data_IF_523825306855
#
_entry.id   IF_523825306855
#
_cell.length_a   1.000
_cell.length_b   1.000
_cell.length_c   1.000
_cell.angle_alpha   90.00
_cell.angle_beta   90.00
_cell.angle_gamma   90.00
#
_symmetry.space_group_name_H-M   'P 1'
#
loop_
_entity.id
_entity.type
_entity.pdbx_description
1 polymer ?
#
# COMPACT_ATOMS: atom_id res chain seq x y z
N UNK A 1 35.30 15.54 -3.81
CA UNK A 1 34.60 14.28 -3.61
C UNK A 1 34.88 13.73 -2.01
N UNK A 2 34.22 13.69 -0.98
CA UNK A 2 34.78 13.31 0.01
C UNK A 2 33.29 12.22 0.77
N UNK A 3 33.69 10.73 0.45
CA UNK A 3 32.87 9.67 0.88
C UNK A 3 32.69 9.57 2.58
N UNK A 4 32.10 9.89 3.25
CA UNK A 4 32.21 9.55 4.93
C UNK A 4 31.48 8.10 4.94
N UNK A 5 32.39 7.56 4.88
CA UNK A 5 31.99 5.74 5.65
C UNK A 5 31.90 5.89 7.18
N UNK A 6 30.78 6.00 7.53
CA UNK A 6 30.31 6.26 9.21
C UNK A 6 29.97 4.61 9.60
N UNK A 7 30.98 4.10 9.54
CA UNK A 7 31.06 2.91 10.96
C UNK A 7 30.75 3.59 11.89
N UNK A 8 29.40 3.29 12.70
CA UNK A 8 28.91 3.42 14.27
C UNK A 8 29.61 2.43 14.98
N UNK A 9 31.03 2.82 15.17
CA UNK A 9 31.76 2.81 16.31
C UNK A 9 31.25 3.67 17.47
N UNK A 10 31.15 3.26 18.84
CA UNK A 10 30.68 3.73 19.90
C UNK A 10 31.48 5.28 20.19
N UNK A 11 31.74 5.66 19.38
CA UNK A 11 32.42 7.39 19.82
C UNK A 11 32.13 8.32 18.44
N UNK A 12 30.92 8.60 17.93
CA UNK A 12 30.83 9.75 17.10
C UNK A 12 28.36 9.66 17.14
N UNK A 13 28.27 9.41 18.72
CA UNK A 13 26.82 9.79 18.84
C UNK A 13 26.64 11.43 18.62
N UNK A 14 27.75 12.02 18.40
CA UNK A 14 27.43 13.84 18.70
C UNK A 14 27.45 14.36 17.32
N UNK A 15 27.57 12.79 15.83
CA UNK A 15 27.01 13.48 15.21
C UNK A 15 25.55 14.00 14.37
N UNK A 16 24.68 13.58 15.49
CA UNK A 16 23.34 13.77 14.92
C UNK A 16 22.76 14.64 16.48
N UNK A 17 23.69 15.54 17.12
CA UNK A 17 22.83 16.24 17.95
C UNK A 17 22.22 17.59 17.38
N UNK A 18 22.00 17.95 16.28
CA UNK A 18 21.34 18.52 15.64
C UNK A 18 19.92 17.97 15.11
N UNK A 19 19.39 16.39 15.35
CA UNK A 19 18.05 16.31 14.93
C UNK A 19 17.26 16.37 16.37
N UNK A 20 16.20 16.21 15.88
CA UNK A 20 15.12 15.82 16.92
C UNK A 20 14.68 14.61 16.77
N UNK A 21 14.77 14.17 15.65
CA UNK A 21 14.24 12.07 15.56
C UNK A 21 15.70 11.88 14.71
N UNK A 22 15.44 10.71 14.60
CA UNK A 22 16.53 9.81 14.12
C UNK A 22 16.12 8.44 13.60
N UNK A 23 16.04 8.53 12.23
CA UNK A 23 14.87 7.61 11.68
C UNK A 23 16.13 6.30 10.77
N UNK A 24 15.78 4.91 11.29
CA UNK A 24 16.83 4.03 10.61
C UNK A 24 16.07 3.32 9.78
N UNK A 25 16.28 3.65 8.71
CA UNK A 25 15.80 2.72 7.27
C UNK A 25 15.51 4.21 6.47
N UNK A 26 15.27 3.91 5.32
CA UNK A 26 15.09 4.78 3.83
C UNK A 26 13.87 4.30 3.02
N UNK A 27 13.32 3.00 3.53
CA UNK A 27 12.06 3.08 2.87
C UNK A 27 11.28 3.43 2.73
N UNK A 28 10.20 3.49 2.13
CA UNK A 28 8.63 4.46 1.81
C UNK A 28 8.27 4.83 3.71
N UNK A 29 8.31 4.16 4.42
CA UNK A 29 7.82 4.22 5.78
C UNK A 29 8.57 5.30 6.35
N UNK A 30 10.14 5.01 6.52
CA UNK A 30 11.05 6.23 6.96
C UNK A 30 10.77 7.50 6.44
N UNK A 31 10.99 7.08 5.09
CA UNK A 31 10.73 8.71 4.33
C UNK A 31 9.82 9.26 4.58
N UNK A 32 8.36 8.30 4.17
CA UNK A 32 6.98 8.73 4.69
C UNK A 32 7.10 9.87 6.05
N UNK A 33 7.49 8.93 6.92
CA UNK A 33 7.64 9.90 8.50
C UNK A 33 8.48 11.03 8.83
N UNK A 34 9.65 10.78 7.96
CA UNK A 34 10.63 11.68 7.61
C UNK A 34 9.98 13.67 7.44
N UNK A 35 9.53 13.12 6.38
CA UNK A 35 8.35 13.86 5.15
C UNK A 35 7.82 14.87 6.02
N UNK A 36 6.83 13.93 7.04
CA UNK A 36 5.25 14.41 7.97
C UNK A 36 6.10 15.03 9.25
N UNK A 37 7.06 14.04 9.68
CA UNK A 37 7.70 15.24 10.99
C UNK A 37 8.55 16.69 10.41
N UNK A 38 9.29 16.53 9.27
CA UNK A 38 9.64 17.86 8.98
C UNK A 38 9.23 18.99 8.20
N UNK A 39 7.11 18.19 7.97
CA UNK A 39 6.50 19.38 7.85
C UNK A 39 5.58 19.96 8.92
N UNK A 40 6.23 19.32 10.43
CA UNK A 40 5.44 20.06 11.38
C UNK A 40 6.92 20.80 12.26
N UNK A 41 7.89 20.94 10.94
CA UNK A 41 9.02 21.52 11.53
C UNK A 41 10.20 21.21 12.52
N UNK A 42 10.09 19.94 12.46
CA UNK A 42 10.98 19.09 13.58
C UNK A 42 12.40 18.40 12.67
N UNK A 43 13.66 18.84 13.10
CA UNK A 43 15.07 18.42 12.44
C UNK A 43 14.62 16.65 12.52
N UNK A 44 14.77 16.51 11.34
CA UNK A 44 15.46 14.37 11.10
C UNK A 44 16.57 14.57 10.27
N UNK A 45 16.69 13.39 10.67
CA UNK A 45 17.83 12.66 10.21
C UNK A 45 17.49 10.80 9.69
N UNK A 46 17.53 10.86 8.56
CA UNK A 46 17.26 9.29 7.95
C UNK A 46 18.18 8.61 7.62
N UNK A 47 18.98 7.58 8.38
CA UNK A 47 19.90 6.68 8.30
C UNK A 47 19.77 5.37 7.17
N UNK A 48 20.33 5.13 5.94
CA UNK A 48 19.99 4.24 5.00
C UNK A 48 21.47 3.32 5.36
N UNK A 49 21.10 1.93 5.37
CA UNK A 49 22.31 1.47 5.22
C UNK A 49 22.55 1.08 3.68
N UNK A 50 21.85 1.30 2.84
CA UNK A 50 22.56 0.96 1.29
C UNK A 50 22.99 2.58 0.95
N UNK A 51 23.38 2.71 -0.76
CA UNK A 51 23.61 3.74 -1.50
C UNK A 51 22.08 4.89 -1.87
N UNK A 52 20.67 3.47 -1.55
CA UNK A 52 19.79 4.78 -2.24
C UNK A 52 18.56 4.20 -1.40
N UNK A 53 17.72 5.44 -1.24
CA UNK A 53 16.28 5.23 -0.52
C UNK A 53 15.58 3.96 -1.44
N UNK A 54 14.78 3.62 -0.66
CA UNK A 54 13.28 3.28 -1.43
C UNK A 54 13.08 1.67 -0.29
N UNK A 55 14.18 1.54 0.08
CA UNK A 55 13.50 0.19 0.18
C UNK A 55 13.39 -1.00 -0.49
N UNK A 56 12.45 -2.04 -0.50
CA UNK A 56 12.03 -2.36 -1.16
C UNK A 56 11.39 -1.73 -2.40
N UNK A 57 10.63 -0.65 -2.30
CA UNK A 57 10.50 0.13 -3.05
C UNK A 57 11.80 1.08 -3.98
N UNK A 58 12.77 0.31 -4.63
CA UNK A 58 13.64 0.78 -5.31
C UNK A 58 13.72 -0.51 -6.55
N UNK A 59 14.49 0.12 -7.16
CA UNK A 59 15.13 -0.31 -8.55
C UNK A 59 16.98 -0.28 -9.28
N UNK A 60 17.19 -1.38 -9.89
CA UNK A 60 18.63 -1.32 -10.62
C UNK A 60 18.29 -1.06 -12.03
N UNK A 61 19.56 -1.12 -12.99
CA UNK A 61 20.10 -1.01 -14.12
C UNK A 61 20.60 -2.09 -14.80
N UNK A 62 20.70 -2.73 -15.42
CA UNK A 62 21.52 -3.56 -16.20
C UNK A 62 21.90 -3.39 -17.93
N UNK A 63 22.48 -2.20 -18.28
CA UNK A 63 22.61 -2.10 -19.46
C UNK A 63 21.61 -1.17 -20.03
N UNK A 64 20.95 -1.34 -20.84
CA UNK A 64 20.14 -0.71 -21.26
C UNK A 64 18.28 -0.76 -20.77
N UNK A 65 18.40 -1.80 -19.73
CA UNK A 65 17.39 -2.53 -19.02
C UNK A 65 17.16 -1.74 -17.45
N UNK A 66 15.82 -1.43 -16.91
CA UNK A 66 15.41 -1.20 -15.83
C UNK A 66 14.23 -1.88 -14.88
N UNK A 67 14.97 -2.14 -13.81
CA UNK A 67 14.00 -3.28 -13.13
C UNK A 67 13.58 -2.95 -11.80
N UNK A 68 12.64 -2.92 -11.50
CA UNK A 68 11.89 -2.80 -10.13
C UNK A 68 12.13 -3.78 -9.23
N UNK A 69 12.28 -3.80 -8.16
CA UNK A 69 12.31 -4.96 -6.78
C UNK A 69 11.41 -5.20 -5.49
N UNK A 70 10.52 -4.42 -5.86
CA UNK A 70 9.27 -4.08 -4.89
C UNK A 70 7.91 -4.85 -4.98
N UNK A 71 6.99 -3.19 -5.41
CA UNK A 71 5.71 -3.60 -5.09
C UNK A 71 5.42 -3.27 -6.74
N UNK A 72 5.06 -4.23 -7.69
CA UNK A 72 4.53 -4.25 -8.92
C UNK A 72 3.23 -4.29 -9.56
N UNK A 73 2.31 -3.90 -8.34
CA UNK A 73 0.35 -3.38 -8.41
C UNK A 73 0.49 -2.27 -7.59
N UNK A 74 0.01 -1.61 -7.97
CA UNK A 74 -0.72 -0.76 -7.23
C UNK A 74 -2.41 -0.33 -7.60
N UNK A 75 -3.27 -0.18 -6.79
CA UNK A 75 -4.59 -0.07 -6.93
C UNK A 75 -5.00 1.15 -7.54
N UNK A 76 -5.72 1.47 -8.07
CA UNK A 76 -6.34 2.60 -9.05
C UNK A 76 -6.55 3.85 -7.80
N UNK A 77 -5.76 4.73 -7.94
CA UNK A 77 -5.72 6.36 -6.88
C UNK A 77 -4.62 6.71 -5.92
N UNK A 78 -4.50 4.92 -5.61
CA UNK A 78 -3.10 4.94 -4.61
C UNK A 78 -2.08 5.82 -4.85
N UNK A 79 -1.43 5.70 -6.30
CA UNK A 79 -0.17 6.82 -6.39
C UNK A 79 -0.51 8.19 -6.93
N UNK A 80 -1.98 8.13 -8.06
CA UNK A 80 -1.81 9.35 -8.34
C UNK A 80 -3.00 10.60 -7.11
N UNK A 81 -2.92 9.87 -5.99
CA UNK A 81 -3.36 10.36 -4.31
C UNK A 81 -4.66 10.92 -5.13
N UNK A 82 -5.80 10.16 -5.70
CA UNK A 82 -6.81 10.23 -6.14
C UNK A 82 -8.12 9.52 -5.07
N UNK A 83 -7.69 8.32 -4.94
CA UNK A 83 -8.82 7.74 -3.87
C UNK A 83 -8.51 8.38 -2.35
N UNK A 84 -9.74 8.70 -1.72
CA UNK A 84 -9.79 9.07 -0.87
C UNK A 84 -9.75 8.33 0.55
N UNK A 85 -10.00 6.99 0.09
CA UNK A 85 -9.40 5.95 1.58
C UNK A 85 -8.43 5.24 1.15
N UNK A 86 -7.50 5.39 0.07
CA UNK A 86 -6.29 4.83 0.32
C UNK A 86 -5.31 5.26 1.34
N UNK A 87 -4.53 4.40 2.20
CA UNK A 87 -3.40 5.26 3.04
C UNK A 87 -2.48 5.82 2.60
N UNK A 88 -1.86 5.58 1.12
CA UNK A 88 -0.93 5.84 0.50
C UNK A 88 -1.48 7.40 -0.66
N UNK A 89 -2.65 6.99 -0.93
CA UNK A 89 -3.05 8.17 -1.40
C UNK A 89 -3.68 9.32 -0.41
N UNK A 90 -3.82 8.96 0.54
CA UNK A 90 -3.60 10.11 1.80
C UNK A 90 -2.50 10.68 2.28
N UNK A 91 -1.48 10.09 2.15
CA UNK A 91 -0.38 10.27 2.58
C UNK A 91 0.60 11.19 1.73
N UNK A 92 0.02 11.25 0.56
CA UNK A 92 0.61 11.94 -0.75
C UNK A 92 0.38 13.17 -0.82
N UNK A 93 -1.03 13.31 -0.59
CA UNK A 93 -1.94 14.86 -0.61
C UNK A 93 -1.51 15.26 0.45
N UNK A 94 -0.93 14.74 1.84
CA UNK A 94 -0.83 15.65 2.81
C UNK A 94 0.33 15.88 2.51
N UNK A 95 1.60 15.30 1.67
CA UNK A 95 2.63 16.13 1.25
C UNK A 95 2.84 16.46 0.20
N UNK A 96 1.69 17.17 -0.24
CA UNK A 96 1.53 17.43 -1.60
C UNK A 96 2.46 16.93 -2.63
N UNK A 97 2.34 15.89 -2.80
CA UNK A 97 3.56 14.65 -3.63
C UNK A 97 2.55 14.24 -4.66
N UNK A 98 3.68 14.73 -5.95
CA UNK A 98 2.70 14.10 -7.32
C UNK A 98 3.85 13.06 -7.86
N UNK A 99 2.91 11.80 -8.28
CA UNK A 99 3.77 11.04 -9.26
C UNK A 99 3.05 10.96 -10.64
N UNK A 100 3.46 11.30 -11.48
CA UNK A 100 3.26 10.81 -12.95
C UNK A 100 2.47 9.36 -13.06
N UNK A 101 1.54 8.78 -13.20
CA UNK A 101 1.47 7.14 -13.43
C UNK A 101 0.73 7.17 -15.06
N UNK A 102 1.12 5.84 -14.89
CA UNK A 102 -0.05 5.15 -15.92
C UNK A 102 -0.90 4.24 -15.86
N UNK A 103 -1.96 4.26 -16.04
CA UNK A 103 -3.50 3.31 -15.82
C UNK A 103 -3.12 2.08 -16.51
N UNK A 104 -3.79 1.04 -16.13
CA UNK A 104 -3.95 -0.33 -17.11
C UNK A 104 -5.04 -0.69 -15.73
N UNK A 105 -5.69 -2.07 -16.89
CA UNK A 105 -6.90 -2.54 -16.22
C UNK A 105 -6.50 -3.95 -15.98
N UNK A 106 -5.63 -4.61 -16.36
CA UNK A 106 -5.34 -5.81 -16.72
C UNK A 106 -4.06 -6.54 -16.63
N UNK A 107 -3.43 -7.33 -15.69
CA UNK A 107 -2.53 -8.61 -15.81
C UNK A 107 -2.20 -9.60 -16.62
N UNK A 108 -1.10 -10.30 -17.02
CA UNK A 108 -1.27 -11.73 -18.11
C UNK A 108 -1.32 -12.15 -16.58
N UNK A 109 -1.96 -14.06 -16.86
CA UNK A 109 -1.93 -14.79 -16.23
C UNK A 109 -1.58 -15.87 -17.35
N UNK A 110 -0.86 -16.99 -17.18
CA UNK A 110 -0.51 -18.56 -17.69
C UNK A 110 -0.57 -18.99 -16.25
N UNK A 111 -1.52 -20.12 -16.27
CA UNK A 111 -1.86 -21.05 -15.22
C UNK A 111 -1.82 -22.56 -15.95
N UNK A 112 -1.73 -23.61 -15.39
CA UNK A 112 -1.94 -25.11 -16.49
C UNK A 112 -3.13 -25.32 -17.23
N UNK A 113 -4.77 -24.19 -16.40
CA UNK A 113 -6.09 -24.33 -17.03
C UNK A 113 -6.20 -23.41 -18.04
N UNK A 114 -4.38 -22.15 -18.07
CA UNK A 114 -5.15 -21.97 -19.54
C UNK A 114 -4.24 -20.26 -19.14
N UNK A 115 -4.43 -19.42 -20.15
CA UNK A 115 -3.72 -18.10 -20.47
C UNK A 115 -4.84 -17.23 -20.85
N UNK A 116 -4.86 -16.32 -20.04
CA UNK A 116 -6.11 -15.18 -19.68
C UNK A 116 -5.63 -13.96 -19.31
N UNK A 117 -6.17 -12.58 -19.59
CA UNK A 117 -5.86 -11.58 -19.07
C UNK A 117 -6.67 -11.09 -17.77
N UNK A 118 -6.85 -10.92 -16.02
CA UNK A 118 -7.16 -10.91 -15.49
C UNK A 118 -7.51 -9.37 -15.39
N UNK A 119 -8.84 -8.48 -15.28
CA UNK A 119 -8.87 -7.52 -15.41
C UNK A 119 -9.34 -7.30 -14.20
N UNK A 120 -9.10 -5.74 -13.35
CA UNK A 120 -9.94 -5.30 -12.05
C UNK A 120 -10.65 -4.57 -12.77
N UNK A 121 -12.19 -4.43 -11.79
CA UNK A 121 -12.73 -4.24 -12.21
C UNK A 121 -14.28 -5.39 -12.11
N UNK A 122 -15.66 -4.72 -12.54
CA UNK A 122 -16.97 -5.60 -12.03
C UNK A 122 -17.00 -7.12 -12.73
N UNK A 123 -16.52 -6.62 -14.06
CA UNK A 123 -17.05 -8.05 -15.13
C UNK A 123 -16.33 -8.75 -15.49
N UNK A 124 -15.10 -8.75 -15.79
CA UNK A 124 -14.11 -9.54 -16.28
C UNK A 124 -13.49 -10.96 -15.67
N UNK A 125 -13.55 -11.30 -14.52
CA UNK A 125 -12.65 -12.38 -13.91
C UNK A 125 -14.15 -13.24 -14.01
N UNK A 126 -15.48 -13.58 -13.74
CA UNK A 126 -16.53 -13.95 -13.81
C UNK A 126 -16.71 -14.75 -15.10
N UNK A 127 -16.10 -13.68 -16.15
CA UNK A 127 -16.42 -14.84 -17.58
C UNK A 127 -14.92 -15.66 -17.59
N UNK A 128 -13.99 -15.33 -17.43
CA UNK A 128 -13.02 -16.05 -17.49
C UNK A 128 -13.05 -17.30 -16.29
N UNK A 129 -13.97 -16.90 -15.64
CA UNK A 129 -14.26 -18.15 -14.68
C UNK A 129 -15.02 -19.01 -15.08
N UNK A 130 -15.95 -18.10 -16.33
CA UNK A 130 -17.38 -19.50 -16.59
C UNK A 130 -16.65 -20.12 -17.97
N UNK A 131 -15.57 -19.19 -18.49
CA UNK A 131 -14.77 -20.21 -19.77
C UNK A 131 -13.88 -21.24 -18.99
N UNK A 132 -12.84 -21.00 -18.69
CA UNK A 132 -11.90 -22.11 -17.66
C UNK A 132 -12.60 -22.79 -16.77
N UNK A 133 -13.70 -22.96 -16.06
CA UNK A 133 -13.82 -23.81 -14.98
C UNK A 133 -15.89 -23.76 -15.28
N UNK A 134 -16.66 -23.64 -15.62
CA UNK A 134 -17.87 -23.53 -16.08
C UNK A 134 -18.72 -22.37 -15.23
N UNK A 135 -19.50 -22.63 -15.57
CA UNK A 135 -20.85 -21.45 -14.88
C UNK A 135 -20.98 -21.51 -13.16
N UNK A 136 -20.98 -22.82 -12.93
CA UNK A 136 -20.84 -22.83 -11.04
C UNK A 136 -19.80 -22.61 -10.38
N UNK A 137 -18.86 -21.82 -10.88
CA UNK A 137 -17.45 -21.01 -10.38
C UNK A 137 -18.12 -20.03 -10.73
N UNK A 138 -17.86 -19.48 -11.62
CA UNK A 138 -18.57 -17.98 -11.87
C UNK A 138 -19.55 -17.76 -10.74
N UNK A 139 -20.82 -18.28 -10.41
CA UNK A 139 -21.60 -18.35 -9.46
C UNK A 139 -21.34 -18.71 -8.38
N UNK A 140 -19.93 -18.95 -7.62
CA UNK A 140 -19.34 -18.73 -6.66
C UNK A 140 -18.99 -17.92 -6.21
N UNK A 141 -17.88 -17.42 -7.38
CA UNK A 141 -17.56 -15.84 -7.31
C UNK A 141 -18.27 -14.84 -6.95
N UNK A 142 -19.58 -14.84 -7.71
CA UNK A 142 -20.15 -13.72 -7.82
C UNK A 142 -21.22 -13.49 -6.21
N UNK A 143 -21.13 -14.80 -5.61
CA UNK A 143 -21.79 -14.91 -4.50
C UNK A 143 -20.60 -14.21 -3.34
N UNK A 144 -19.35 -14.66 -3.76
CA UNK A 144 -18.10 -14.06 -2.67
C UNK A 144 -18.46 -12.63 -3.31
N UNK A 145 -18.41 -12.02 -4.17
CA UNK A 145 -18.27 -10.51 -4.41
C UNK A 145 -19.57 -10.18 -3.90
N UNK A 146 -20.56 -10.21 -3.87
CA UNK A 146 -21.90 -10.04 -3.17
C UNK A 146 -21.69 -10.36 -1.28
N UNK A 147 -21.08 -11.33 -1.00
CA UNK A 147 -21.14 -11.17 0.53
C UNK A 147 -19.59 -10.41 0.93
N UNK A 148 -18.41 -9.91 -0.14
CA UNK A 148 -17.76 -9.00 0.27
C UNK A 148 -18.29 -7.67 0.23
N UNK A 149 -18.86 -7.20 -0.47
CA UNK A 149 -19.15 -5.75 -1.13
C UNK A 149 -19.44 -5.21 0.57
N UNK A 150 -20.45 -5.37 1.64
CA UNK A 150 -20.68 -4.52 3.06
C UNK A 150 -19.12 -5.07 3.79
N UNK A 151 -18.38 -5.96 3.62
CA UNK A 151 -16.79 -5.59 4.32
C UNK A 151 -15.82 -4.74 3.35
N UNK A 152 -15.72 -5.03 2.23
CA UNK A 152 -15.36 -4.00 1.41
C UNK A 152 -15.28 -2.53 1.43
N UNK A 153 -16.57 -1.87 1.97
CA UNK A 153 -17.67 -0.75 2.37
C UNK A 153 -16.92 -0.83 4.05
N UNK A 154 -16.97 -1.56 5.00
CA UNK A 154 -16.79 -1.31 6.24
C UNK A 154 -15.29 -1.50 6.08
N UNK A 155 -14.58 -1.75 5.41
CA UNK A 155 -12.63 -1.38 5.28
C UNK A 155 -12.36 -0.24 5.61
N UNK A 156 -12.94 0.82 5.01
CA UNK A 156 -12.61 2.42 4.20
C UNK A 156 -13.49 2.89 5.43
N UNK A 157 -14.31 2.30 6.13
CA UNK A 157 -15.59 3.43 6.63
C UNK A 157 -14.76 4.33 7.85
N UNK A 158 -13.69 4.38 8.05
CA UNK A 158 -12.61 4.39 8.98
C UNK A 158 -11.41 4.81 8.34
N UNK A 159 -11.01 6.61 7.78
CA UNK A 159 -10.10 6.55 7.37
C UNK A 159 -8.21 5.75 8.41
N UNK A 160 -7.55 5.63 7.91
CA UNK A 160 -6.41 5.04 8.77
C UNK A 160 -5.92 6.23 9.14
N UNK A 161 -5.15 7.71 8.91
CA UNK A 161 -5.08 8.65 9.24
C UNK A 161 -6.17 9.54 10.38
N UNK A 162 -7.27 8.77 10.52
CA UNK A 162 -8.25 8.98 11.62
C UNK A 162 -7.91 8.67 12.98
N UNK A 163 -7.44 7.24 12.96
CA UNK A 163 -7.03 6.05 13.89
C UNK A 163 -5.69 7.00 14.43
N UNK A 164 -5.95 7.28 15.76
CA UNK A 164 -4.45 7.23 16.84
C UNK A 164 -4.60 7.15 17.64
N UNK A 165 -3.79 6.87 18.60
CA UNK A 165 -3.50 6.02 19.81
C UNK A 165 -3.92 7.18 21.50
N UNK A 166 -3.92 8.31 21.31
CA UNK A 166 -4.12 9.13 22.04
C UNK A 166 -5.66 9.57 22.15
N UNK A 167 -5.70 10.57 23.46
CA UNK A 167 -7.30 10.98 23.00
C UNK A 167 -7.50 11.61 22.37
N UNK A 168 -7.31 12.31 21.63
CA UNK A 168 -7.36 13.01 19.93
C UNK A 168 -8.42 12.18 18.95
N UNK A 169 -8.11 10.72 19.51
CA UNK A 169 -8.93 9.94 18.29
C UNK A 169 -10.53 10.26 18.50
N UNK A 170 -11.12 10.11 19.75
CA UNK A 170 -12.38 10.95 19.65
C UNK A 170 -12.47 12.49 19.00
N UNK A 171 -11.52 13.32 18.65
CA UNK A 171 -11.66 14.39 18.04
C UNK A 171 -11.79 13.83 15.89
N UNK A 172 -10.85 12.67 16.06
CA UNK A 172 -10.34 12.31 14.45
C UNK A 172 -11.54 11.85 14.22
N UNK A 173 -11.69 10.60 14.86
CA UNK A 173 -12.89 9.48 14.72
C UNK A 173 -14.65 9.49 14.94
N UNK A 174 -14.85 10.84 15.70
CA UNK A 174 -16.47 10.68 15.72
C UNK A 174 -16.80 11.22 14.58
N UNK A 175 -16.48 11.93 13.45
CA UNK A 175 -16.75 12.34 12.28
C UNK A 175 -17.03 11.29 11.76
N UNK A 176 -16.64 10.04 11.73
CA UNK A 176 -16.42 8.59 11.03
C UNK A 176 -17.13 7.59 11.78
N UNK A 177 -18.24 7.74 13.17
CA UNK A 177 -18.41 7.13 13.98
C UNK A 177 -20.14 6.31 13.18
N UNK A 178 -20.68 7.61 12.67
CA UNK A 178 -22.00 7.18 12.27
C UNK A 178 -22.22 6.28 11.17
N UNK A 179 -20.85 6.29 10.16
CA UNK A 179 -20.97 5.18 8.99
C UNK A 179 -20.26 4.05 9.83
N UNK A 180 -19.37 4.10 10.39
CA UNK A 180 -18.94 2.94 11.12
C UNK A 180 -19.93 1.90 12.03
N UNK A 181 -20.77 2.74 12.38
CA UNK A 181 -22.12 1.72 13.30
C UNK A 181 -23.00 1.07 12.09
N UNK A 182 -22.56 1.54 10.78
CA UNK A 182 -23.88 0.73 10.37
C UNK A 182 -23.01 -0.53 9.54
N UNK A 183 -21.40 -0.92 10.02
CA UNK A 183 -20.76 -1.97 9.30
C UNK A 183 -20.51 -2.89 11.01
N UNK A 184 -21.24 -2.19 12.21
CA UNK A 184 -20.35 -3.25 13.24
C UNK A 184 -21.05 -4.21 13.31
N UNK A 185 -22.10 -5.58 12.61
CA UNK A 185 -21.81 -6.85 12.21
C UNK A 185 -20.51 -7.47 11.35
N UNK A 186 -20.15 -6.63 10.50
CA UNK A 186 -18.74 -7.11 10.13
C UNK A 186 -17.50 -6.73 10.29
N UNK A 187 -17.64 -5.80 11.55
CA UNK A 187 -16.27 -5.65 12.00
C UNK A 187 -16.00 -7.27 12.71
N UNK A 188 -16.37 -7.87 13.02
CA UNK A 188 -16.29 -9.33 13.92
C UNK A 188 -15.45 -10.09 12.81
N UNK A 189 -16.22 -10.18 11.70
CA UNK A 189 -15.41 -11.02 10.42
C UNK A 189 -14.43 -10.42 10.08
N UNK A 190 -14.07 -9.04 9.99
CA UNK A 190 -12.25 -8.94 9.66
C UNK A 190 -11.69 -9.25 10.45
N UNK A 191 -11.43 -9.65 11.20
CA UNK A 191 -10.65 -10.49 11.99
C UNK A 191 -10.20 -11.87 11.79
N UNK A 192 -11.38 -12.36 11.28
CA UNK A 192 -11.36 -13.95 11.03
C UNK A 192 -10.73 -14.31 9.64
N UNK A 193 -9.60 -15.36 9.27
CA UNK A 193 -9.31 -15.37 8.09
C UNK A 193 -10.37 -15.43 7.28
N UNK A 194 -9.62 -15.03 6.03
CA UNK A 194 -10.62 -15.09 5.10
C UNK A 194 -10.94 -16.49 4.57
N UNK A 195 -10.30 -17.59 4.93
CA UNK A 195 -10.53 -19.36 4.41
C UNK A 195 -12.04 -19.31 5.01
N UNK A 196 -12.52 -18.61 6.32
CA UNK A 196 -13.49 -18.39 6.75
C UNK A 196 -15.15 -18.20 6.30
N UNK A 197 -14.72 -17.48 5.29
CA UNK A 197 -15.64 -16.37 4.20
C UNK A 197 -15.69 -17.67 3.21
N UNK A 198 -14.27 -17.59 2.61
CA UNK A 198 -14.84 -19.06 1.32
C UNK A 198 -15.81 -20.16 2.04
N UNK A 199 -15.09 -20.63 3.03
CA UNK A 199 -16.10 -21.58 3.58
C UNK A 199 -18.01 -21.44 3.81
N UNK A 200 -17.99 -20.18 4.29
CA UNK A 200 -19.62 -19.88 4.75
C UNK A 200 -20.10 -19.22 3.36
N UNK A 201 -19.45 -18.63 2.38
CA UNK A 201 -20.48 -18.27 1.03
C UNK A 201 -20.11 -19.77 -0.12
N UNK A 202 -19.29 -20.99 0.56
CA UNK A 202 -19.79 -21.85 0.14
C UNK A 202 -18.94 -22.19 -1.12
N UNK A 203 -17.53 -21.47 -1.37
CA UNK A 203 -16.94 -21.83 -2.12
C UNK A 203 -15.86 -22.92 -2.30
N UNK A 204 -16.31 -23.60 -3.57
CA UNK A 204 -15.86 -25.12 -3.78
C UNK A 204 -14.89 -25.51 -4.61
N UNK A 205 -15.43 -24.48 -5.88
CA UNK A 205 -14.52 -25.07 -6.94
C UNK A 205 -12.44 -24.56 -6.85
N UNK A 206 -12.15 -25.86 -6.97
CA UNK A 206 -10.36 -25.67 -6.27
C UNK A 206 -9.98 -24.42 -6.96
N UNK A 207 -9.60 -23.69 -8.54
CA UNK A 207 -9.71 -23.35 -8.88
C UNK A 207 -9.82 -21.98 -8.47
N UNK A 208 -10.76 -21.39 -8.52
CA UNK A 208 -11.35 -20.42 -7.25
C UNK A 208 -10.72 -20.20 -6.34
N UNK A 209 -10.73 -21.58 -5.38
CA UNK A 209 -10.24 -21.68 -3.87
C UNK A 209 -8.08 -21.13 -4.14
N UNK A 210 -8.12 -21.85 -4.95
CA UNK A 210 -6.47 -21.48 -5.09
C UNK A 210 -5.87 -20.32 -5.85
N UNK A 211 -6.91 -19.34 -6.40
CA UNK A 211 -7.14 -17.99 -6.98
C UNK A 211 -7.24 -17.11 -5.64
N UNK A 212 -8.03 -17.30 -4.82
CA UNK A 212 -7.78 -16.81 -3.70
C UNK A 212 -6.60 -16.57 -2.62
N UNK A 213 -6.48 -17.97 -2.29
CA UNK A 213 -5.26 -17.95 -2.31
C UNK A 213 -3.98 -17.50 -2.66
N UNK A 214 -3.53 -17.67 -3.93
CA UNK A 214 -3.18 -16.28 -4.70
C UNK A 214 -3.15 -15.23 -4.04
N UNK A 215 -4.02 -14.42 -4.40
CA UNK A 215 -4.28 -13.08 -3.71
C UNK A 215 -4.28 -12.83 -2.69
N UNK A 216 -4.27 -13.65 -1.96
CA UNK A 216 -3.32 -13.77 -0.16
C UNK A 216 -2.53 -13.85 -0.56
N UNK A 217 -1.61 -14.41 -1.06
CA UNK A 217 -0.34 -14.85 -0.84
C UNK A 217 0.32 -13.46 -1.33
N UNK A 218 -0.19 -13.02 -2.79
CA UNK A 218 0.46 -11.89 -3.20
C UNK A 218 0.35 -10.14 -2.49
N UNK A 219 -0.78 -10.32 -1.54
CA UNK A 219 -0.94 -9.37 -0.08
C UNK A 219 -0.38 -9.48 0.55
N UNK A 220 -0.42 -10.63 1.38
CA UNK A 220 0.57 -10.98 3.17
C UNK A 220 1.19 -11.62 3.30
N UNK A 221 1.35 -12.28 1.77
CA UNK A 221 2.17 -13.27 2.03
C UNK A 221 1.90 -14.57 2.82
N UNK A 222 0.43 -14.70 2.61
CA UNK A 222 0.15 -16.28 3.66
C UNK A 222 -1.09 -16.51 2.83
N UNK A 223 -1.51 -17.81 2.94
CA UNK A 223 -2.93 -18.17 2.15
C UNK A 223 -3.94 -17.49 2.61
N UNK A 224 -5.21 -18.32 2.56
CA UNK A 224 -6.36 -17.92 2.74
C UNK A 224 -6.86 -18.09 4.21
N UNK A 225 -6.01 -19.13 4.89
CA UNK A 225 -5.98 -19.58 6.10
C UNK A 225 -5.25 -18.64 7.45
N UNK A 226 -4.43 -17.93 6.71
CA UNK A 226 -3.83 -16.78 7.31
C UNK A 226 -3.84 -15.68 7.01
N UNK A 227 -4.42 -14.90 5.85
CA UNK A 227 -4.66 -14.08 5.93
C UNK A 227 -6.24 -13.20 6.21
N UNK A 228 -5.86 -11.98 7.01
CA UNK A 228 -6.95 -11.82 7.84
C UNK A 228 -7.98 -11.06 6.77
N UNK A 229 -9.38 -11.23 7.06
CA UNK A 229 -10.57 -10.46 5.89
C UNK A 229 -10.55 -9.18 5.98
N UNK A 230 -9.98 -8.86 6.88
CA UNK A 230 -10.29 -6.94 6.83
C UNK A 230 -9.06 -6.64 5.41
N UNK A 231 -7.88 -7.40 5.37
CA UNK A 231 -7.19 -7.23 4.12
C UNK A 231 -7.72 -7.57 2.88
N UNK A 232 -8.44 -8.39 2.62
CA UNK A 232 -8.89 -9.00 1.36
C UNK A 232 -10.24 -8.15 1.12
N UNK A 233 -10.77 -7.77 2.34
CA UNK A 233 -11.87 -6.53 2.08
C UNK A 233 -11.29 -5.55 1.53
N UNK A 234 -10.94 -5.34 1.76
CA UNK A 234 -9.72 -3.86 1.13
C UNK A 234 -9.35 -4.30 -0.24
N UNK A 235 -8.77 -5.45 -0.47
CA UNK A 235 -8.28 -5.96 -2.07
C UNK A 235 -9.44 -6.22 -2.77
N UNK A 236 -10.90 -6.56 -2.03
CA UNK A 236 -11.79 -6.65 -2.99
C UNK A 236 -12.24 -5.36 -3.72
N UNK A 237 -12.49 -4.22 -2.40
CA UNK A 237 -13.04 -2.97 -3.10
C UNK A 237 -11.97 -2.40 -4.34
N UNK A 238 -10.83 -2.79 -3.92
CA UNK A 238 -9.72 -2.42 -5.06
C UNK A 238 -9.25 -2.66 -6.37
N UNK A 239 -9.73 -4.46 -6.41
CA UNK A 239 -9.51 -5.18 -7.79
C UNK A 239 -11.15 -5.48 -8.41
N UNK A 240 -12.21 -5.49 -7.55
CA UNK A 240 -13.13 -5.80 -8.33
C UNK A 240 -14.86 -4.56 -8.01
N UNK A 241 -14.09 -3.30 -7.77
CA UNK A 241 -14.91 -2.52 -7.68
C UNK A 241 -15.27 -1.53 -9.27
N UNK A 242 -16.44 -1.08 -9.34
CA UNK A 242 -16.78 -0.46 -10.53
C UNK A 242 -15.54 0.50 -11.49
N UNK A 243 -15.48 1.35 -10.55
CA UNK A 243 -13.96 2.01 -11.00
C UNK A 243 -13.20 1.75 -11.03
N UNK A 244 -12.47 0.17 -10.58
CA UNK A 244 -11.28 -0.13 -10.48
C UNK A 244 -9.99 -0.11 -11.61
N UNK A 245 -8.95 0.34 -11.02
CA UNK A 245 -8.15 0.11 -12.04
C UNK A 245 -6.75 0.13 -11.48
N UNK A 246 -5.54 -0.32 -12.04
CA UNK A 246 -4.40 -0.31 -11.80
C UNK A 246 -3.80 0.59 -12.11
N UNK A 247 -2.26 1.29 -11.38
CA UNK A 247 -1.78 1.92 -11.00
C UNK A 247 -0.21 1.94 -11.64
N UNK A 248 0.64 2.63 -12.32
CA UNK A 248 2.10 1.92 -12.40
C UNK A 248 3.17 3.29 -12.44
N UNK A 249 3.33 3.94 -11.41
CA UNK A 249 4.53 5.07 -11.92
C UNK A 249 5.74 5.30 -13.06
N UNK A 250 5.33 6.45 -13.87
CA UNK A 250 6.35 6.66 -14.22
C UNK A 250 8.04 6.99 -13.78
N UNK A 251 9.19 6.13 -14.57
CA UNK A 251 10.08 5.50 -13.72
C UNK A 251 9.68 4.51 -12.83
N UNK A 252 8.87 3.74 -12.58
CA UNK A 252 9.51 2.53 -12.06
C UNK A 252 9.09 3.10 -10.22
N UNK A 253 9.07 2.39 -9.63
CA UNK A 253 8.69 1.41 -8.51
C UNK A 253 9.49 2.74 -7.45
N UNK A 254 10.94 3.22 -8.05
CA UNK A 254 11.45 4.08 -7.37
C UNK A 254 11.06 5.62 -7.52
N UNK A 255 10.37 5.56 -8.38
CA UNK A 255 9.85 7.26 -8.53
C UNK A 255 9.03 7.49 -7.28
N UNK A 256 8.25 6.58 -6.54
CA UNK A 256 7.83 6.93 -5.14
C UNK A 256 9.04 6.99 -4.16
N UNK A 257 9.68 6.40 -3.80
CA UNK A 257 10.55 6.28 -2.88
C UNK A 257 11.90 8.05 -3.30
N UNK A 258 11.86 7.97 -4.25
CA UNK A 258 12.27 9.77 -4.73
C UNK A 258 11.57 10.69 -4.47
N UNK A 259 10.31 10.46 -5.12
CA UNK A 259 9.39 11.83 -4.40
C UNK A 259 9.20 12.05 -3.09
N UNK A 260 9.27 10.99 -2.40
CA UNK A 260 9.28 11.07 -0.41
C UNK A 260 10.39 11.73 0.33
N UNK A 261 11.42 11.36 -0.82
CA UNK A 261 12.42 12.28 -0.23
C UNK A 261 12.86 13.12 -1.00
N UNK A 262 12.78 13.91 -2.02
CA UNK A 262 12.29 15.07 -2.26
C UNK A 262 11.32 16.21 -1.28
N UNK A 263 10.01 15.57 -0.88
CA UNK A 263 8.91 15.99 0.08
C UNK A 263 9.53 16.30 1.29
N UNK A 264 10.54 15.16 1.66
CA UNK A 264 11.17 15.70 2.72
C UNK A 264 12.36 16.51 2.77
N UNK A 265 12.90 16.59 2.01
CA UNK A 265 13.97 17.50 1.56
C UNK A 265 13.58 19.16 1.63
N UNK A 266 12.42 19.30 1.27
CA UNK A 266 11.80 20.40 0.57
C UNK A 266 11.25 21.06 1.57
N UNK A 267 10.52 20.01 2.06
CA UNK A 267 10.36 20.36 3.66
C UNK A 267 11.22 21.33 5.23
N UNK A 268 12.80 20.22 4.67
CA UNK A 268 13.80 20.94 5.19
C UNK A 268 14.19 22.63 4.60
N UNK A 269 14.20 22.91 3.19
CA UNK A 269 14.02 23.89 2.84
C UNK A 269 13.32 25.16 3.63
N UNK A 270 12.35 24.69 3.54
CA UNK A 270 10.85 25.77 3.57
C UNK A 270 11.10 26.11 5.05
N UNK A 271 11.69 25.14 6.05
CA UNK A 271 11.49 25.61 7.66
C UNK A 271 13.31 25.80 8.01
N UNK A 272 13.68 26.31 7.19
CA UNK A 272 15.58 26.62 7.50
C UNK A 272 15.47 27.95 8.22
N UNK A 273 14.68 28.69 8.18
CA UNK A 273 14.28 30.14 8.73
C UNK A 273 13.83 29.80 10.52
N UNK A 274 13.40 28.41 10.43
CA UNK A 274 13.12 28.08 12.06
C UNK A 274 13.94 26.35 12.51
N UNK A 275 14.98 26.62 12.69
CA UNK A 275 15.95 25.12 13.25
C UNK A 275 15.69 24.12 12.46
N UNK A 276 15.25 23.95 11.60
CA UNK A 276 14.96 22.60 10.72
C UNK A 276 16.44 21.92 10.31
N UNK A 277 17.12 21.03 9.93
CA UNK A 277 17.70 20.39 9.64
C UNK A 277 17.67 18.89 9.10
N UNK A 278 18.00 18.67 8.14
CA UNK A 278 18.11 17.30 7.71
C UNK A 278 18.51 16.93 6.50
N UNK A 279 19.48 15.45 6.64
CA UNK A 279 20.33 14.81 6.13
C UNK A 279 20.12 13.54 6.33
N UNK A 280 20.35 12.61 5.18
CA UNK A 280 20.43 11.33 4.41
C UNK A 280 21.44 10.86 4.40
N UNK A 281 22.23 10.61 5.18
CA UNK A 281 23.54 9.70 4.81
C UNK A 281 23.53 8.14 3.77
N UNK A 282 24.10 8.67 3.04
CA UNK A 282 24.77 7.07 1.89
C UNK A 282 25.82 6.57 2.71
N UNK A 283 25.89 5.55 2.78
CA UNK A 283 26.45 4.76 3.33
C UNK A 283 27.52 3.90 2.12
#
# INVERSE_FOLDING_TARGET
MWLFELRLRRKNLNAFQWADYLIVGGGIGGLATGALLADQGYSVCVLEAHERVGGAAHGFSVGPYRFDTGPSLFAGGSLSAKDRHDPLAQLLRLLDVKLPVVRYHTWGVLVPEGRFHSAVGVDDFGSTLRELRGSEAATQFRKLQQFMEPLASASVSIPPVALRRDWGLWRTATPFLPSALRYTPQFGLMRTPFSRILDQVGVKDAFLRGWMDLLCFLLSGLPSDGTPTAEMAFMFRSFYGEEAYLEYPLGGVSALADALKDALETRWWQHLHQRSRGFLLDG
#
